data_IF_112307214285
#
_entry.id   IF_112307214285
#
_cell.length_a   1.000
_cell.length_b   1.000
_cell.length_c   1.000
_cell.angle_alpha   90.00
_cell.angle_beta   90.00
_cell.angle_gamma   90.00
#
_symmetry.space_group_name_H-M   'P 1'
#
loop_
_entity.id
_entity.type
_entity.pdbx_description
1 polymer ?
#
# COMPACT_ATOMS: atom_id res chain seq x y z
N UNK A 1 15.23 19.00 16.17
CA UNK A 1 14.10 17.97 16.42
C UNK A 1 13.29 18.24 15.23
N UNK A 2 13.37 17.04 14.42
CA UNK A 2 12.34 17.14 13.20
C UNK A 2 10.86 17.14 13.97
N UNK A 3 9.80 18.01 13.71
CA UNK A 3 8.39 17.61 14.29
C UNK A 3 8.05 16.94 13.49
N UNK A 4 7.40 15.63 14.56
CA UNK A 4 6.74 14.57 13.69
C UNK A 4 5.49 15.44 13.06
N UNK A 5 5.56 14.95 11.68
CA UNK A 5 4.17 15.60 11.80
C UNK A 5 2.97 14.83 12.05
N UNK A 6 1.71 14.85 13.16
CA UNK A 6 1.21 14.14 13.56
C UNK A 6 0.17 13.95 12.34
N UNK A 7 -0.22 12.37 12.95
CA UNK A 7 -0.65 11.55 11.30
C UNK A 7 -2.40 12.19 11.90
N UNK A 8 -2.60 12.14 10.27
CA UNK A 8 -4.01 12.80 9.78
C UNK A 8 -4.84 11.29 10.56
N UNK A 9 -6.03 11.98 10.81
CA UNK A 9 -7.06 10.65 11.10
C UNK A 9 -7.36 9.78 10.25
N UNK A 10 -7.33 9.29 9.31
CA UNK A 10 -7.65 8.32 8.49
C UNK A 10 -6.33 7.25 8.47
N UNK A 11 -5.36 7.68 9.20
CA UNK A 11 -4.38 6.37 9.78
C UNK A 11 -5.17 5.28 10.54
N UNK A 12 -5.99 5.80 11.31
CA UNK A 12 -6.51 4.27 12.36
C UNK A 12 -6.97 3.40 11.19
N UNK A 13 -8.05 3.76 10.29
CA UNK A 13 -8.25 2.79 9.31
C UNK A 13 -7.71 1.88 8.73
N UNK A 14 -6.63 2.49 8.20
CA UNK A 14 -5.67 2.21 6.84
C UNK A 14 -5.06 0.93 7.93
N UNK A 15 -4.43 2.02 8.87
CA UNK A 15 -2.94 0.71 9.82
C UNK A 15 -3.86 -0.64 10.54
N UNK A 16 -5.23 -0.20 10.47
CA UNK A 16 -6.01 -1.64 10.93
C UNK A 16 -5.86 -2.51 9.95
N UNK A 17 -6.43 -1.98 8.62
CA UNK A 17 -6.14 -3.23 7.33
C UNK A 17 -5.02 -3.30 7.32
N UNK A 18 -3.74 -2.24 7.52
CA UNK A 18 -2.62 -3.17 7.50
C UNK A 18 -2.04 -4.13 8.56
N UNK A 19 -2.84 -4.03 9.89
CA UNK A 19 -2.47 -4.72 10.76
C UNK A 19 -2.87 -6.21 10.16
N UNK A 20 -4.57 -6.33 9.46
CA UNK A 20 -5.46 -7.03 9.11
C UNK A 20 -4.66 -8.84 8.16
N UNK A 21 -3.82 -7.41 6.94
CA UNK A 21 -3.04 -8.04 6.39
C UNK A 21 -1.57 -8.72 6.73
N UNK A 22 -1.15 -8.04 7.62
CA UNK A 22 0.05 -8.54 8.57
C UNK A 22 -0.18 -9.62 9.35
N UNK A 23 -1.24 -9.29 10.06
CA UNK A 23 -2.03 -10.81 10.99
C UNK A 23 -2.51 -11.87 9.94
N UNK A 24 -3.37 -11.94 9.08
CA UNK A 24 -3.34 -13.17 7.78
C UNK A 24 -1.90 -13.98 7.26
N UNK A 25 -1.10 -13.07 6.20
CA UNK A 25 -0.06 -13.47 6.33
C UNK A 25 0.62 -13.95 7.42
N UNK A 26 0.83 -13.96 8.58
CA UNK A 26 1.55 -14.21 9.80
C UNK A 26 0.97 -15.85 10.11
N UNK A 27 -0.56 -15.51 10.04
CA UNK A 27 -1.23 -16.96 10.58
C UNK A 27 -1.02 -18.01 9.45
N UNK A 28 -1.18 -17.62 7.81
CA UNK A 28 -0.74 -18.24 7.13
C UNK A 28 0.75 -18.90 7.14
N UNK A 29 1.55 -18.32 7.44
CA UNK A 29 3.03 -18.76 7.33
C UNK A 29 2.99 -20.16 9.19
N UNK A 30 2.35 -19.53 9.78
CA UNK A 30 2.56 -20.39 10.91
C UNK A 30 1.42 -21.89 11.10
N UNK A 31 0.64 -21.64 9.85
CA UNK A 31 -0.18 -23.15 9.78
C UNK A 31 1.09 -23.70 9.01
N UNK A 32 1.31 -23.09 7.86
CA UNK A 32 2.54 -24.02 6.87
C UNK A 32 3.76 -24.46 7.72
N UNK A 33 3.90 -23.59 8.73
CA UNK A 33 4.95 -24.04 9.70
C UNK A 33 4.42 -24.85 10.50
N UNK A 34 3.39 -25.10 10.96
CA UNK A 34 2.99 -26.34 11.97
C UNK A 34 2.82 -27.82 10.83
N UNK A 35 2.37 -27.49 10.23
CA UNK A 35 2.48 -28.92 8.88
C UNK A 35 3.80 -29.59 9.49
N UNK A 36 4.75 -29.18 8.73
CA UNK A 36 6.42 -28.96 9.09
C UNK A 36 6.48 -30.35 10.26
N UNK A 37 5.91 -29.68 11.92
CA UNK A 37 6.72 -30.39 12.78
C UNK A 37 5.40 -31.60 13.05
N UNK A 38 4.29 -31.74 12.32
CA UNK A 38 3.62 -33.11 12.53
C UNK A 38 4.12 -34.36 11.98
N UNK A 39 4.85 -34.19 10.56
CA UNK A 39 5.15 -34.96 9.59
C UNK A 39 3.94 -34.99 8.57
N UNK A 40 4.46 -34.55 7.39
CA UNK A 40 2.80 -34.35 6.30
C UNK A 40 2.80 -35.99 6.07
N UNK A 41 1.00 -36.49 6.37
CA UNK A 41 0.30 -36.89 5.63
C UNK A 41 -0.74 -36.37 4.89
N UNK A 42 -1.24 -36.92 3.73
CA UNK A 42 -2.20 -36.06 2.58
C UNK A 42 -3.03 -35.47 3.69
N UNK A 43 -4.22 -36.14 4.44
CA UNK A 43 -5.29 -35.44 5.34
C UNK A 43 -4.54 -34.27 6.36
N UNK A 44 -3.03 -34.41 6.86
CA UNK A 44 -3.10 -32.83 6.96
C UNK A 44 -2.70 -31.88 6.03
N UNK A 45 -1.95 -32.27 5.29
CA UNK A 45 -2.03 -31.20 4.00
C UNK A 45 -3.69 -30.53 3.41
N UNK A 46 -4.57 -31.64 3.30
CA UNK A 46 -5.87 -30.57 2.91
C UNK A 46 -6.64 -29.86 4.10
N UNK A 47 -6.14 -30.80 5.42
CA UNK A 47 -6.59 -29.55 6.44
C UNK A 47 -5.93 -28.16 6.61
N UNK A 48 -4.84 -28.24 6.37
CA UNK A 48 -4.45 -26.74 6.57
C UNK A 48 -4.38 -26.26 6.11
N UNK A 49 -5.22 -26.26 3.77
CA UNK A 49 -5.35 -25.91 2.97
C UNK A 49 -6.92 -24.90 3.87
N UNK A 50 -7.59 -25.94 3.96
CA UNK A 50 -8.94 -25.59 4.75
C UNK A 50 -8.39 -24.02 6.04
N UNK A 51 -7.74 -24.42 6.99
CA UNK A 51 -7.37 -23.43 7.42
C UNK A 51 -7.28 -22.15 7.24
N UNK A 52 -5.90 -22.46 5.72
CA UNK A 52 -5.44 -21.00 5.23
C UNK A 52 -6.68 -20.65 4.36
N UNK A 53 -8.01 -21.19 4.11
CA UNK A 53 -8.51 -20.77 3.43
C UNK A 53 -9.73 -20.02 4.17
N UNK A 54 -9.55 -20.49 5.66
CA UNK A 54 -10.58 -19.67 6.53
C UNK A 54 -9.76 -18.36 6.96
N UNK A 55 -8.45 -18.41 6.88
CA UNK A 55 -7.72 -17.28 7.42
C UNK A 55 -8.19 -16.35 6.62
N UNK A 56 -8.10 -16.26 5.40
CA UNK A 56 -7.87 -15.63 4.08
C UNK A 56 -9.65 -14.93 3.92
N UNK A 57 -10.79 -15.74 4.50
CA UNK A 57 -11.89 -15.77 4.62
C UNK A 57 -12.10 -14.54 5.43
N UNK A 58 -11.50 -14.96 6.75
CA UNK A 58 -11.54 -13.65 7.97
C UNK A 58 -10.80 -12.45 7.76
N UNK A 59 -9.78 -12.73 6.65
CA UNK A 59 -8.68 -11.53 6.39
C UNK A 59 -10.52 -10.36 5.48
N UNK A 60 -10.37 -11.08 4.57
CA UNK A 60 -12.18 -10.49 3.70
C UNK A 60 -13.10 -9.86 4.68
N UNK A 61 -13.71 -10.60 5.65
CA UNK A 61 -14.71 -9.68 6.04
C UNK A 61 -14.43 -8.76 6.65
N UNK A 62 -13.25 -9.43 7.59
CA UNK A 62 -12.73 -8.09 8.80
C UNK A 62 -12.42 -6.40 7.99
N UNK A 63 -11.66 -6.93 6.31
CA UNK A 63 -11.62 -5.71 5.86
C UNK A 63 -12.69 -4.99 5.38
N UNK A 64 -14.29 -5.41 4.78
CA UNK A 64 -15.36 -5.41 5.33
C UNK A 64 -15.83 -4.20 6.16
N UNK A 65 -15.09 -4.57 7.07
CA UNK A 65 -15.58 -3.43 8.39
C UNK A 65 -14.40 -2.26 7.82
N UNK A 66 -13.74 -1.96 7.92
CA UNK A 66 -12.66 -0.96 7.77
C UNK A 66 -12.27 -0.14 6.45
N UNK A 67 -12.51 -0.72 5.18
CA UNK A 67 -12.44 -0.38 4.09
C UNK A 67 -13.72 0.78 3.97
N UNK A 68 -14.93 0.59 4.50
CA UNK A 68 -15.85 1.80 4.09
C UNK A 68 -15.50 3.07 4.93
N UNK A 69 -15.02 2.44 6.39
CA UNK A 69 -14.40 3.48 6.95
C UNK A 69 -13.71 4.49 6.68
N UNK A 70 -12.16 3.62 6.24
CA UNK A 70 -11.38 4.32 5.47
C UNK A 70 -11.47 5.48 4.23
N UNK A 71 -12.58 4.51 3.30
CA UNK A 71 -13.08 5.75 2.59
C UNK A 71 -13.77 6.96 2.64
N UNK A 72 -14.98 6.37 3.52
CA UNK A 72 -15.53 7.63 3.69
C UNK A 72 -15.13 9.02 5.08
N UNK A 73 -14.07 8.62 5.50
CA UNK A 73 -13.73 9.40 6.06
C UNK A 73 -12.70 10.24 5.32
N UNK A 74 -12.64 10.47 4.53
CA UNK A 74 -11.63 11.33 3.56
C UNK A 74 -12.65 12.26 2.83
N UNK A 75 -14.22 12.16 2.91
CA UNK A 75 -15.29 12.73 2.77
C UNK A 75 -15.02 14.04 3.65
N UNK A 76 -15.37 13.69 4.96
CA UNK A 76 -15.70 14.40 6.11
C UNK A 76 -14.97 15.52 6.76
N UNK A 77 -13.27 15.49 6.10
CA UNK A 77 -11.99 15.95 6.14
C UNK A 77 -11.79 17.40 5.32
N UNK A 78 -12.39 17.84 5.44
CA UNK A 78 -11.78 19.57 4.25
C UNK A 78 -10.23 19.37 4.42
N UNK A 79 -8.97 19.34 5.53
CA UNK A 79 -8.39 19.85 5.65
C UNK A 79 -6.98 18.76 6.81
N UNK A 80 -7.00 17.29 6.13
CA UNK A 80 -6.71 16.87 7.20
C UNK A 80 -5.22 17.24 8.17
N UNK A 81 -4.37 17.70 7.58
CA UNK A 81 -2.88 18.39 8.03
C UNK A 81 -3.12 19.78 8.94
N UNK A 82 -4.50 20.01 8.80
CA UNK A 82 -4.08 21.34 9.92
C UNK A 82 -5.09 21.18 11.15
N UNK A 83 -5.05 19.84 11.82
CA UNK A 83 -5.69 19.67 13.03
C UNK A 83 -4.57 19.83 14.00
N UNK A 84 -4.86 20.31 15.06
CA UNK A 84 -4.43 20.34 16.69
C UNK A 84 -5.47 20.00 17.11
N UNK A 85 -5.68 18.25 17.36
CA UNK A 85 -6.80 18.01 18.44
C UNK A 85 -6.12 18.58 19.66
N UNK A 86 -7.43 19.04 20.43
CA UNK A 86 -7.29 19.50 21.41
C UNK A 86 -8.38 18.93 22.46
N UNK A 87 -9.44 17.73 22.16
CA UNK A 87 -10.39 17.33 22.46
C UNK A 87 -10.53 15.73 22.47
N UNK A 88 -11.63 15.09 23.23
CA UNK A 88 -11.41 13.79 22.81
C UNK A 88 -12.59 13.28 22.03
N UNK A 89 -11.67 12.02 21.49
CA UNK A 89 -12.15 11.07 19.93
C UNK A 89 -13.63 11.14 19.95
N UNK A 90 -13.70 10.47 21.18
CA UNK A 90 -15.28 10.16 20.87
C UNK A 90 -16.70 11.25 20.47
N UNK A 91 -15.96 12.32 21.38
CA UNK A 91 -16.54 13.85 20.63
C UNK A 91 -16.32 14.16 19.28
N UNK A 92 -15.55 14.36 18.42
CA UNK A 92 -15.46 14.04 17.38
C UNK A 92 -16.04 12.89 16.39
N UNK A 93 -16.23 11.87 16.63
CA UNK A 93 -17.12 11.04 16.42
C UNK A 93 -18.39 11.09 16.09
N UNK A 94 -19.25 11.67 17.42
CA UNK A 94 -20.54 12.09 17.00
C UNK A 94 -20.78 13.29 16.49
N UNK A 95 -19.68 14.27 16.17
CA UNK A 95 -19.53 15.43 15.63
C UNK A 95 -19.48 15.27 13.96
N UNK A 96 -18.70 14.30 14.03
CA UNK A 96 -18.82 13.36 12.34
C UNK A 96 -19.99 12.55 11.64
N UNK A 97 -20.78 11.79 12.83
CA UNK A 97 -22.19 11.46 12.65
C UNK A 97 -23.02 13.14 12.30
N UNK A 98 -22.78 13.51 12.65
CA UNK A 98 -24.11 14.93 12.50
C UNK A 98 -23.51 16.04 12.11
N UNK A 99 -22.25 16.18 10.93
CA UNK A 99 -21.86 17.13 10.34
C UNK A 99 -21.47 16.55 8.71
N UNK A 100 -22.36 17.25 7.80
CA UNK A 100 -22.74 16.66 6.52
C UNK A 100 -22.96 14.87 6.22
N UNK A 101 -23.91 15.24 5.49
CA UNK A 101 -24.30 13.73 5.12
C UNK A 101 -23.74 13.82 3.39
N UNK A 102 -23.41 12.74 3.25
CA UNK A 102 -22.96 12.56 1.83
C UNK A 102 -23.76 13.18 0.69
N UNK A 103 -23.36 13.79 -0.24
CA UNK A 103 -24.38 13.40 -1.40
C UNK A 103 -24.65 12.23 -1.63
N UNK A 104 -25.37 12.02 -3.02
CA UNK A 104 -25.50 10.51 -3.89
C UNK A 104 -24.55 10.41 -4.22
N UNK A 105 -23.89 11.24 -5.18
CA UNK A 105 -22.73 11.40 -5.70
C UNK A 105 -21.39 10.84 -5.26
N UNK A 106 -21.54 11.57 -3.47
CA UNK A 106 -20.29 10.46 -2.82
C UNK A 106 -20.55 9.34 -2.52
N UNK A 107 -22.05 9.03 -2.54
CA UNK A 107 -22.16 8.03 -1.67
C UNK A 107 -21.83 6.99 -2.64
N UNK A 108 -22.12 7.22 -4.25
CA UNK A 108 -21.58 6.29 -5.06
C UNK A 108 -20.36 6.01 -5.26
N UNK A 109 -19.32 7.09 -5.10
CA UNK A 109 -18.15 6.87 -5.13
C UNK A 109 -17.26 6.09 -3.89
N UNK A 110 -18.18 6.41 -2.93
CA UNK A 110 -17.67 5.70 -1.43
C UNK A 110 -18.00 3.78 -2.04
N UNK A 111 -19.44 3.77 -2.28
CA UNK A 111 -19.81 2.10 -2.54
C UNK A 111 -18.59 1.77 -3.61
N UNK A 112 -17.89 2.65 -4.74
CA UNK A 112 -17.16 2.06 -5.84
C UNK A 112 -16.01 1.45 -5.65
N UNK A 113 -15.12 3.21 -4.74
CA UNK A 113 -13.70 2.56 -3.78
C UNK A 113 -13.78 1.36 -2.99
N UNK A 114 -15.13 1.39 -2.38
CA UNK A 114 -15.26 -0.03 -1.52
C UNK A 114 -15.21 -1.17 -2.23
N UNK A 115 -15.58 -1.59 -2.89
CA UNK A 115 -16.19 -2.63 -4.14
C UNK A 115 -15.05 -2.79 -5.09
N UNK A 116 -14.06 -1.87 -5.40
CA UNK A 116 -12.70 -1.90 -6.24
C UNK A 116 -11.85 -2.44 -4.99
N UNK A 117 -11.82 -1.87 -4.08
CA UNK A 117 -10.35 -2.72 -2.99
C UNK A 117 -10.89 -3.58 -2.49
N UNK A 118 -12.18 -4.02 -2.32
CA UNK A 118 -12.48 -6.06 -2.05
C UNK A 118 -12.42 -6.33 -3.01
N UNK A 119 -12.35 -5.98 -3.72
CA UNK A 119 -11.92 -7.27 -5.48
C UNK A 119 -10.51 -7.23 -5.01
N UNK A 120 -9.86 -6.42 -5.30
CA UNK A 120 -8.52 -6.41 -5.38
C UNK A 120 -7.99 -7.46 -3.95
N UNK A 121 -8.58 -7.13 -2.68
CA UNK A 121 -8.06 -7.79 -1.38
C UNK A 121 -8.47 -9.71 -1.38
N UNK A 122 -9.39 -9.21 -2.58
CA UNK A 122 -10.37 -11.17 -2.85
C UNK A 122 -9.20 -11.57 -4.16
N UNK A 123 -9.27 -10.93 -4.54
CA UNK A 123 -8.27 -11.56 -6.13
C UNK A 123 -6.70 -11.77 -5.70
N UNK A 124 -5.91 -11.22 -4.62
CA UNK A 124 -4.97 -11.08 -4.00
C UNK A 124 -4.98 -12.55 -3.12
N UNK A 125 -5.92 -12.64 -2.16
CA UNK A 125 -6.25 -13.84 -1.37
C UNK A 125 -6.25 -15.17 -2.32
N UNK A 126 -7.19 -15.08 -3.06
CA UNK A 126 -7.24 -16.43 -4.28
C UNK A 126 -5.54 -16.56 -4.86
N UNK A 127 -4.91 -15.54 -5.39
CA UNK A 127 -4.11 -15.77 -5.73
C UNK A 127 -2.80 -16.85 -4.55
N UNK A 128 -2.99 -16.18 -3.61
CA UNK A 128 -2.43 -16.47 -2.56
C UNK A 128 -2.51 -17.81 -1.91
N UNK A 129 -3.84 -18.34 -2.33
CA UNK A 129 -4.66 -19.86 -2.21
C UNK A 129 -3.79 -20.94 -3.13
N UNK A 130 -4.33 -20.74 -4.34
CA UNK A 130 -3.67 -21.31 -5.81
C UNK A 130 -2.28 -21.64 -5.33
N UNK A 131 -1.66 -20.44 -5.26
CA UNK A 131 0.53 -20.80 -4.98
C UNK A 131 0.28 -21.54 -3.35
N UNK A 132 -0.52 -21.59 -3.11
CA UNK A 132 0.14 -22.46 -1.34
C UNK A 132 -0.43 -23.67 -1.35
N UNK A 133 -1.62 -24.09 -2.48
CA UNK A 133 -2.24 -25.60 -2.78
C UNK A 133 -1.36 -26.37 -3.67
N UNK A 134 -1.18 -25.52 -4.64
CA UNK A 134 0.32 -26.00 -5.85
C UNK A 134 1.40 -26.36 -4.97
N UNK A 135 1.90 -26.00 -3.93
CA UNK A 135 3.32 -26.09 -3.20
C UNK A 135 2.72 -27.23 -2.24
N UNK A 136 1.63 -27.71 -1.66
CA UNK A 136 1.26 -28.37 -0.65
C UNK A 136 1.03 -29.82 -0.79
N UNK A 137 0.00 -29.48 -1.99
CA UNK A 137 -0.37 -30.80 -2.34
C UNK A 137 -0.42 -31.31 -4.02
N UNK A 138 0.21 -29.82 -4.85
CA UNK A 138 0.70 -30.27 -6.31
C UNK A 138 -0.81 -30.02 -6.74
N UNK A 139 -0.50 -30.06 -8.24
CA UNK A 139 -1.74 -29.74 -8.83
C UNK A 139 -2.91 -31.06 -8.82
N UNK A 140 -4.16 -30.61 -8.17
CA UNK A 140 -4.72 -31.06 -8.33
C UNK A 140 -5.91 -31.91 -9.28
N UNK A 141 -5.17 -30.65 -10.67
CA UNK A 141 -5.77 -31.19 -12.05
C UNK A 141 -4.58 -30.81 -13.11
N UNK A 142 -5.08 -31.08 -14.43
CA UNK A 142 -3.85 -31.24 -15.40
C UNK A 142 -4.00 -29.41 -16.13
N UNK A 143 -4.57 -28.96 -15.33
CA UNK A 143 -4.99 -27.23 -16.28
C UNK A 143 -4.01 -26.56 -15.74
N UNK A 144 -3.32 -26.43 -14.25
CA UNK A 144 -2.01 -25.61 -13.90
C UNK A 144 -0.63 -25.87 -13.80
N UNK A 145 0.00 -27.16 -14.99
CA UNK A 145 0.82 -27.91 -14.92
C UNK A 145 1.92 -26.81 -15.06
N UNK A 146 2.12 -25.63 -15.28
CA UNK A 146 3.28 -25.01 -16.00
C UNK A 146 4.28 -24.39 -15.05
N UNK A 147 3.86 -23.75 -13.34
CA UNK A 147 4.27 -23.43 -12.89
C UNK A 147 4.67 -24.34 -11.93
N UNK A 148 3.80 -25.65 -11.79
CA UNK A 148 4.67 -26.94 -10.83
C UNK A 148 5.27 -27.22 -11.35
N UNK A 149 5.72 -27.25 -12.96
CA UNK A 149 6.76 -27.81 -13.49
C UNK A 149 7.98 -27.08 -13.09
N UNK A 150 7.79 -25.68 -12.98
CA UNK A 150 9.64 -25.12 -12.92
C UNK A 150 9.64 -25.37 -11.37
N UNK A 151 9.13 -25.56 -10.64
CA UNK A 151 8.91 -25.90 -9.22
C UNK A 151 9.65 -26.89 -9.20
N UNK A 152 8.96 -28.44 -9.36
CA UNK A 152 9.63 -29.73 -9.65
C UNK A 152 10.46 -29.69 -10.48
N UNK A 153 10.70 -29.23 -11.38
CA UNK A 153 11.88 -29.09 -11.72
C UNK A 153 13.02 -28.76 -11.26
N UNK A 154 12.96 -27.79 -10.34
CA UNK A 154 14.43 -27.28 -9.88
C UNK A 154 14.25 -28.11 -8.71
N UNK A 155 13.34 -28.75 -7.88
CA UNK A 155 13.49 -29.43 -6.51
C UNK A 155 13.84 -31.18 -7.45
N UNK A 156 13.43 -31.39 -8.60
CA UNK A 156 13.77 -32.81 -9.02
C UNK A 156 15.15 -32.46 -9.52
N UNK A 157 16.04 -31.50 -10.15
CA UNK A 157 17.34 -31.04 -10.52
C UNK A 157 18.33 -31.25 -9.62
N UNK A 158 17.72 -30.43 -7.96
CA UNK A 158 18.42 -31.04 -6.64
C UNK A 158 18.48 -32.37 -6.14
N UNK A 159 17.56 -32.96 -6.65
CA UNK A 159 17.73 -34.10 -6.20
C UNK A 159 16.67 -34.78 -4.85
N UNK A 160 15.97 -33.64 -4.87
CA UNK A 160 15.07 -33.69 -3.53
C UNK A 160 13.60 -33.68 -3.98
N UNK A 161 12.90 -34.36 -2.79
CA UNK A 161 11.26 -35.13 -3.01
C UNK A 161 11.13 -33.32 -2.41
N UNK A 162 9.47 -32.95 -3.12
CA UNK A 162 8.70 -31.94 -2.02
C UNK A 162 9.09 -32.04 -0.49
N UNK A 163 8.97 -33.19 0.27
CA UNK A 163 9.30 -33.03 1.54
C UNK A 163 10.22 -32.46 1.99
N UNK A 164 11.74 -32.72 1.35
CA UNK A 164 12.91 -32.36 1.99
C UNK A 164 12.98 -30.69 1.88
N UNK A 165 12.05 -30.59 0.79
CA UNK A 165 11.86 -29.26 0.81
C UNK A 165 11.52 -27.74 1.59
N UNK A 166 10.61 -28.59 1.91
CA UNK A 166 9.59 -28.09 3.62
C UNK A 166 10.14 -26.79 4.27
N UNK A 167 10.91 -27.26 4.65
CA UNK A 167 12.09 -26.58 5.69
C UNK A 167 12.66 -25.16 5.08
N UNK A 168 13.10 -24.99 3.23
CA UNK A 168 13.36 -23.74 3.10
C UNK A 168 12.36 -23.17 2.85
N UNK A 169 11.53 -23.63 2.49
CA UNK A 169 9.95 -23.20 1.83
C UNK A 169 9.21 -22.37 2.73
N UNK A 170 9.31 -22.54 4.50
CA UNK A 170 9.10 -21.65 5.41
C UNK A 170 9.72 -20.72 5.07
N UNK A 171 11.00 -20.81 5.49
CA UNK A 171 12.34 -19.76 5.58
C UNK A 171 12.28 -18.97 4.26
N UNK A 172 11.32 -19.18 3.22
CA UNK A 172 11.58 -18.21 1.97
C UNK A 172 10.16 -17.97 2.11
N UNK A 173 8.87 -18.47 2.85
CA UNK A 173 7.12 -17.59 3.04
C UNK A 173 7.95 -16.41 4.36
N UNK A 174 8.79 -16.54 5.18
CA UNK A 174 9.11 -15.63 6.48
C UNK A 174 9.83 -15.02 5.85
N UNK A 175 10.96 -14.81 4.80
CA UNK A 175 11.33 -14.44 4.43
C UNK A 175 10.98 -12.93 3.68
N UNK A 176 10.26 -13.50 2.49
CA UNK A 176 9.76 -13.00 1.47
C UNK A 176 8.22 -12.73 1.61
N UNK A 177 7.58 -13.18 2.76
CA UNK A 177 6.04 -13.55 2.77
C UNK A 177 5.14 -14.56 1.73
N UNK A 178 3.77 -14.43 2.00
CA UNK A 178 3.23 -15.48 0.78
C UNK A 178 2.86 -14.19 -0.20
N UNK A 179 3.19 -15.09 -1.48
CA UNK A 179 2.97 -14.45 -2.55
C UNK A 179 1.51 -14.19 -3.02
N UNK A 180 1.06 -13.03 -3.28
CA UNK A 180 -0.09 -12.74 -3.53
C UNK A 180 -0.87 -11.69 -5.22
N UNK A 181 0.81 -11.51 -5.77
CA UNK A 181 0.72 -10.70 -6.72
C UNK A 181 1.56 -10.75 -7.35
N UNK A 182 1.75 -10.67 -8.45
CA UNK A 182 3.11 -10.50 -9.55
C UNK A 182 2.97 -9.81 -10.44
N UNK A 183 3.63 -8.37 -10.38
CA UNK A 183 3.55 -7.75 -11.21
C UNK A 183 4.28 -7.70 -12.60
N UNK A 184 3.98 -6.68 -13.48
CA UNK A 184 4.77 -6.59 -15.23
C UNK A 184 6.17 -6.60 -15.22
N UNK A 185 6.68 -6.72 -14.34
CA UNK A 185 8.35 -6.49 -14.46
C UNK A 185 8.62 -7.66 -14.11
N UNK A 186 7.39 -8.93 -13.21
CA UNK A 186 8.30 -10.24 -12.37
C UNK A 186 8.84 -9.91 -11.05
N UNK A 187 8.47 -8.53 -10.53
CA UNK A 187 8.57 -8.85 -8.79
C UNK A 187 7.13 -9.37 -8.29
N UNK A 188 7.64 -10.26 -7.70
CA UNK A 188 6.54 -10.87 -6.60
C UNK A 188 6.07 -10.21 -5.52
N UNK A 189 4.42 -9.64 -5.23
CA UNK A 189 4.40 -9.14 -3.53
C UNK A 189 3.83 -9.84 -3.03
N UNK A 190 3.85 -9.87 -1.87
CA UNK A 190 3.72 -10.65 -0.79
C UNK A 190 2.07 -10.11 -0.56
N UNK A 191 1.36 -10.76 0.03
CA UNK A 191 -0.17 -10.91 0.76
C UNK A 191 -0.33 -9.57 1.20
N UNK A 192 0.46 -9.20 2.17
CA UNK A 192 0.63 -7.94 3.09
C UNK A 192 1.01 -6.97 2.31
N UNK A 193 2.41 -6.76 1.49
CA UNK A 193 2.69 -5.69 1.12
C UNK A 193 1.31 -5.38 -0.42
N UNK A 194 1.01 -6.30 -1.16
CA UNK A 194 0.43 -6.13 -2.01
C UNK A 194 -1.20 -5.28 -1.85
N UNK A 195 -1.52 -5.96 -0.45
CA UNK A 195 -3.14 -5.27 -0.35
C UNK A 195 -3.13 -3.93 0.44
N UNK A 196 -1.39 -3.82 0.88
CA UNK A 196 -1.13 -2.52 1.80
C UNK A 196 -1.14 -1.14 1.01
N UNK A 197 -0.70 -1.77 -0.28
CA UNK A 197 -0.21 -0.75 -1.74
C UNK A 197 -1.60 -0.42 -1.98
N UNK A 198 -2.51 -1.43 -2.57
CA UNK A 198 -3.98 -1.11 -2.75
C UNK A 198 -4.81 -0.59 -1.46
N UNK A 199 -4.71 -0.30 -0.79
CA UNK A 199 -5.68 0.16 0.15
C UNK A 199 -4.74 1.52 0.63
N UNK A 200 -3.80 2.46 0.38
CA UNK A 200 -3.02 3.30 0.72
C UNK A 200 -3.63 3.76 -1.38
N UNK A 201 -3.81 3.38 -2.14
CA UNK A 201 -3.81 3.63 -3.24
C UNK A 201 -4.99 4.29 -3.22
N UNK A 202 -6.19 3.45 -2.75
CA UNK A 202 -7.69 3.42 -2.60
C UNK A 202 -7.69 4.68 -1.57
N UNK A 203 -7.34 4.90 -0.56
CA UNK A 203 -7.45 6.10 0.62
C UNK A 203 -7.04 7.30 -0.26
N UNK A 204 -5.91 7.07 -0.88
CA UNK A 204 -5.58 8.71 -1.82
C UNK A 204 -6.48 9.04 -2.86
N UNK A 205 -7.18 7.91 -3.51
CA UNK A 205 -8.52 8.25 -4.53
C UNK A 205 -9.63 8.90 -3.83
N UNK A 206 -9.81 8.39 -2.84
CA UNK A 206 -10.85 8.57 -2.26
C UNK A 206 -10.94 10.35 -1.71
N UNK A 207 -9.30 10.60 -1.27
CA UNK A 207 -9.16 11.75 -0.74
C UNK A 207 -9.27 12.66 -2.09
N UNK A 208 -8.59 12.50 -2.77
CA UNK A 208 -8.66 12.86 -4.79
C UNK A 208 -10.53 13.49 -4.63
N UNK A 209 -11.12 12.57 -4.66
CA UNK A 209 -12.42 12.68 -5.01
C UNK A 209 -13.20 13.44 -4.36
N UNK A 210 -13.05 13.47 -2.56
CA UNK A 210 -13.29 14.36 -1.69
C UNK A 210 -13.56 15.93 -1.78
N UNK A 211 -12.08 16.25 -2.63
CA UNK A 211 -11.86 17.52 -3.03
C UNK A 211 -12.46 17.89 -4.51
N UNK A 212 -12.15 16.85 -5.41
CA UNK A 212 -13.00 16.90 -6.36
C UNK A 212 -14.41 17.41 -6.40
N UNK A 213 -15.46 16.42 -5.31
CA UNK A 213 -16.83 16.84 -5.17
C UNK A 213 -17.45 17.63 -4.18
N UNK A 214 -16.64 18.27 -3.75
CA UNK A 214 -17.06 19.05 -2.49
C UNK A 214 -16.98 20.72 -3.08
N UNK A 215 -17.46 21.01 -4.66
CA UNK A 215 -18.10 21.95 -5.03
C UNK A 215 -17.87 22.01 -6.46
N UNK A 216 -18.85 21.29 -7.11
CA UNK A 216 -19.33 21.43 -8.86
C UNK A 216 -18.73 22.53 -9.17
N UNK A 217 -19.18 23.84 -9.11
CA UNK A 217 -18.82 24.75 -9.80
C UNK A 217 -17.26 25.01 -10.03
N UNK A 218 -16.77 24.65 -9.21
CA UNK A 218 -14.90 24.63 -8.85
C UNK A 218 -14.17 23.71 -9.88
N UNK A 219 -13.49 24.38 -11.12
CA UNK A 219 -12.67 23.76 -11.88
C UNK A 219 -11.25 24.17 -11.94
N UNK A 220 -10.51 24.85 -11.08
CA UNK A 220 -9.41 24.61 -11.00
C UNK A 220 -8.56 24.08 -10.01
N UNK A 221 -7.74 23.20 -9.80
CA UNK A 221 -6.96 22.68 -8.67
C UNK A 221 -5.67 22.49 -9.03
N UNK A 222 -4.54 22.62 -7.88
CA UNK A 222 -3.22 22.67 -7.82
C UNK A 222 -2.48 21.20 -7.24
N UNK A 223 -1.80 20.56 -7.86
CA UNK A 223 -1.21 19.63 -7.68
C UNK A 223 0.15 20.17 -6.29
N UNK A 224 -0.04 19.81 -4.82
CA UNK A 224 0.83 20.31 -4.13
C UNK A 224 2.54 19.95 -4.55
N UNK A 225 3.07 20.56 -3.60
CA UNK A 225 4.94 20.20 -4.40
C UNK A 225 5.54 19.66 -2.75
N UNK A 226 6.43 19.23 -3.27
CA UNK A 226 7.43 18.39 -2.38
C UNK A 226 8.70 18.46 -2.49
N UNK A 227 9.84 18.86 -1.26
CA UNK A 227 10.93 19.14 -1.31
C UNK A 227 12.02 17.90 -1.92
N UNK A 228 11.26 16.68 -1.78
CA UNK A 228 11.58 15.14 -2.00
C UNK A 228 11.12 14.54 -2.73
N UNK A 229 10.53 15.53 -3.79
CA UNK A 229 9.38 14.75 -5.26
C UNK A 229 10.22 13.78 -5.49
N UNK A 230 9.61 12.76 -6.17
CA UNK A 230 10.12 11.66 -6.96
C UNK A 230 9.89 11.78 -8.51
N UNK A 231 10.78 11.44 -9.28
CA UNK A 231 10.64 11.76 -11.01
C UNK A 231 9.58 10.93 -11.61
N UNK A 232 9.11 10.61 -11.41
CA UNK A 232 7.06 10.34 -12.14
C UNK A 232 6.64 11.86 -11.38
N UNK A 233 6.44 12.41 -10.45
CA UNK A 233 5.71 12.98 -10.08
C UNK A 233 6.32 14.41 -9.79
N UNK A 234 7.37 14.91 -10.84
CA UNK A 234 8.22 15.95 -10.10
C UNK A 234 7.67 17.18 -11.52
N UNK A 235 7.08 16.05 -12.61
CA UNK A 235 6.69 17.30 -13.62
C UNK A 235 5.35 17.65 -13.57
N UNK A 236 4.68 17.44 -12.71
CA UNK A 236 3.25 17.25 -12.05
C UNK A 236 3.14 18.52 -11.53
N UNK A 237 3.74 17.78 -9.95
CA UNK A 237 3.70 18.99 -8.92
C UNK A 237 3.68 20.37 -9.22
N UNK A 238 2.77 20.93 -8.34
CA UNK A 238 2.84 22.76 -8.05
C UNK A 238 2.02 23.46 -9.43
N UNK A 239 1.86 22.91 -10.75
CA UNK A 239 0.85 22.51 -11.42
C UNK A 239 -0.59 23.14 -11.20
N UNK A 240 -1.38 24.00 -12.01
CA UNK A 240 -2.49 24.15 -11.85
C UNK A 240 -3.02 23.59 -13.06
N UNK A 241 -4.21 22.80 -12.60
CA UNK A 241 -5.21 21.77 -13.75
C UNK A 241 -6.48 22.31 -13.77
N UNK A 242 -7.19 22.13 -15.16
CA UNK A 242 -8.60 22.59 -14.89
C UNK A 242 -9.31 21.18 -14.67
N UNK A 243 -10.21 20.68 -13.42
CA UNK A 243 -10.79 19.81 -13.47
C UNK A 243 -11.54 19.60 -14.36
N UNK A 244 -12.55 20.00 -15.38
CA UNK A 244 -13.44 19.51 -16.65
C UNK A 244 -12.30 19.60 -18.14
N UNK A 245 -11.08 20.27 -18.07
CA UNK A 245 -10.45 20.32 -18.98
C UNK A 245 -10.46 20.76 -20.14
N UNK A 246 -11.61 22.31 -19.60
CA UNK A 246 -12.33 23.03 -20.89
C UNK A 246 -11.65 24.55 -20.77
N UNK A 247 -10.97 24.96 -19.62
CA UNK A 247 -9.86 26.02 -19.04
C UNK A 247 -9.52 26.29 -20.33
N UNK A 248 -9.07 27.59 -20.76
CA UNK A 248 -8.35 27.99 -21.68
C UNK A 248 -6.56 27.81 -21.51
N UNK A 249 -6.38 28.62 -20.21
CA UNK A 249 -4.99 28.27 -19.16
C UNK A 249 -4.64 27.63 -18.60
N UNK A 250 -5.43 26.61 -18.06
CA UNK A 250 -4.91 25.48 -17.47
C UNK A 250 -5.21 23.88 -18.20
N UNK A 251 -3.90 23.11 -17.93
CA UNK A 251 -4.08 21.38 -18.78
C UNK A 251 -4.98 21.39 -18.34
N UNK A 252 -5.90 20.12 -18.63
CA UNK A 252 -6.60 18.96 -17.86
C UNK A 252 -6.29 18.53 -16.69
N UNK A 253 -6.51 18.08 -15.75
CA UNK A 253 -6.02 17.72 -14.72
C UNK A 253 -6.05 15.80 -14.87
N UNK A 254 -6.70 15.48 -15.71
CA UNK A 254 -6.73 14.17 -16.10
C UNK A 254 -5.23 14.14 -16.59
N UNK A 255 -4.31 14.56 -17.41
CA UNK A 255 -2.91 14.10 -17.98
C UNK A 255 -1.83 14.29 -16.90
N UNK A 256 -2.33 14.76 -15.48
CA UNK A 256 -1.84 14.22 -14.47
C UNK A 256 -1.47 13.05 -13.78
N UNK A 257 -2.70 12.15 -13.82
CA UNK A 257 -3.06 10.91 -13.86
C UNK A 257 -2.94 9.80 -14.94
N UNK A 258 -2.63 8.44 -14.72
CA UNK A 258 -2.20 7.64 -15.83
C UNK A 258 -3.95 7.12 -15.71
N UNK A 259 -4.20 6.36 -16.96
CA UNK A 259 -5.38 6.03 -17.50
C UNK A 259 -5.79 4.58 -17.03
N UNK A 260 -6.28 4.00 -17.06
CA UNK A 260 -6.77 2.90 -16.43
C UNK A 260 -6.92 2.42 -17.92
N UNK A 261 -8.33 2.43 -18.85
CA UNK A 261 -8.20 1.86 -20.70
C UNK A 261 -7.75 3.31 -21.30
N UNK A 262 -6.25 2.45 -21.74
CA UNK A 262 -5.32 3.26 -22.83
C UNK A 262 -6.23 3.86 -23.74
N UNK A 263 -7.01 3.11 -23.92
CA UNK A 263 -8.15 3.48 -25.47
C UNK A 263 -9.35 4.22 -24.95
N UNK A 264 -9.76 4.45 -23.48
CA UNK A 264 -10.45 4.81 -22.99
C UNK A 264 -10.28 6.76 -23.21
N UNK A 265 -11.56 7.00 -21.98
CA UNK A 265 -11.45 8.64 -22.95
C UNK A 265 -10.54 9.10 -21.98
N UNK A 266 -10.09 10.73 -22.45
CA UNK A 266 -8.81 11.91 -21.93
C UNK A 266 -9.50 11.98 -20.81
N UNK A 267 -10.55 11.78 -19.83
CA UNK A 267 -11.10 12.95 -18.73
C UNK A 267 -10.74 11.78 -17.49
N UNK A 268 -11.15 12.45 -16.30
CA UNK A 268 -11.07 12.06 -15.02
C UNK A 268 -11.62 10.90 -14.72
N UNK A 269 -12.71 10.67 -15.10
CA UNK A 269 -13.39 9.11 -15.03
C UNK A 269 -12.96 7.61 -15.45
N UNK A 270 -11.71 8.14 -16.50
CA UNK A 270 -10.89 7.27 -17.16
C UNK A 270 -9.35 7.37 -16.25
N UNK A 271 -9.34 7.79 -14.76
CA UNK A 271 -7.61 7.59 -14.52
C UNK A 271 -7.72 7.11 -13.34
N UNK A 272 -6.29 6.26 -12.84
CA UNK A 272 -5.85 6.29 -11.77
C UNK A 272 -6.56 7.25 -10.23
N UNK A 273 -6.76 8.54 -10.85
CA UNK A 273 -6.48 9.56 -9.58
C UNK A 273 -5.34 9.94 -9.10
N UNK A 274 -4.40 9.20 -9.55
CA UNK A 274 -3.33 9.29 -8.84
C UNK A 274 -1.93 9.56 -9.97
N UNK A 275 -1.11 10.22 -9.42
CA UNK A 275 0.30 10.07 -10.57
C UNK A 275 0.64 8.69 -10.44
N UNK A 276 0.91 7.94 -9.17
CA UNK A 276 1.36 6.45 -9.24
C UNK A 276 0.94 5.96 -7.99
N UNK A 277 1.36 4.36 -7.53
CA UNK A 277 1.37 4.21 -6.08
C UNK A 277 2.15 4.98 -5.02
N UNK A 278 1.85 5.07 -4.19
CA UNK A 278 2.35 5.73 -2.95
C UNK A 278 2.58 7.00 -3.28
N UNK A 279 2.19 7.58 -4.56
CA UNK A 279 2.10 9.25 -4.44
C UNK A 279 1.86 9.96 -3.07
N UNK A 280 2.63 10.69 -2.91
CA UNK A 280 1.94 12.05 -1.41
C UNK A 280 1.39 13.01 -1.77
N UNK A 281 1.30 13.53 -2.99
CA UNK A 281 0.97 14.49 -3.74
C UNK A 281 -0.91 14.48 -3.28
N UNK A 282 -1.42 15.82 -2.85
CA UNK A 282 -2.27 16.29 -2.56
C UNK A 282 -3.11 17.49 -3.83
N UNK A 283 -4.53 17.07 -4.27
CA UNK A 283 -5.07 18.13 -5.20
C UNK A 283 -5.38 19.50 -4.00
N UNK A 284 -5.77 20.20 -4.09
CA UNK A 284 -5.81 21.42 -3.57
C UNK A 284 -6.83 22.42 -4.38
N UNK A 285 -7.74 22.69 -4.16
CA UNK A 285 -8.91 23.70 -5.03
C UNK A 285 -7.92 25.23 -5.08
N UNK A 286 -7.79 25.74 -6.19
CA UNK A 286 -6.97 26.98 -6.38
C UNK A 286 -8.09 27.76 -7.06
N UNK A 287 -7.57 29.17 -6.92
CA UNK A 287 -8.13 30.56 -7.46
C UNK A 287 -7.05 31.90 -7.57
N UNK A 288 -7.45 32.41 -8.67
CA UNK A 288 -6.60 33.45 -8.88
C UNK A 288 -6.86 34.22 -8.03
N UNK A 289 -8.10 34.43 -7.44
CA UNK A 289 -8.71 35.45 -6.43
C UNK A 289 -7.11 36.03 -5.39
N UNK A 290 -6.96 37.25 -5.10
CA UNK A 290 -5.95 37.85 -4.48
C UNK A 290 -4.74 37.80 -4.53
N UNK A 291 -4.17 37.43 -6.40
CA UNK A 291 -2.95 37.12 -7.06
C UNK A 291 -3.02 38.55 -7.82
N UNK A 292 -1.88 39.02 -8.17
CA UNK A 292 -1.81 39.97 -9.35
C UNK A 292 -1.54 39.14 -10.61
N UNK A 293 -1.64 40.36 -11.85
CA UNK A 293 -1.40 39.26 -13.13
C UNK A 293 -0.60 39.20 -13.52
N UNK A 294 0.55 39.54 -12.69
CA UNK A 294 1.98 38.72 -13.16
C UNK A 294 2.32 37.39 -12.71
N UNK A 295 1.68 37.70 -11.45
CA UNK A 295 1.93 36.35 -10.78
C UNK A 295 0.46 35.15 -11.84
N UNK A 296 -0.37 35.38 -11.95
CA UNK A 296 -1.04 34.53 -12.64
C UNK A 296 -0.41 34.11 -13.70
N UNK A 297 0.05 34.99 -14.42
CA UNK A 297 0.69 34.68 -15.76
C UNK A 297 1.50 33.98 -15.54
N UNK A 298 2.48 33.80 -14.81
CA UNK A 298 3.41 32.94 -14.39
C UNK A 298 3.37 31.70 -13.70
N UNK A 299 2.07 31.68 -13.09
CA UNK A 299 1.50 30.16 -12.66
C UNK A 299 0.56 29.41 -14.04
N UNK A 300 0.29 30.26 -15.11
CA UNK A 300 -0.18 29.91 -16.39
C UNK A 300 1.11 29.24 -17.32
N UNK A 301 2.06 30.12 -17.17
CA UNK A 301 3.13 29.75 -18.22
C UNK A 301 4.13 28.56 -17.51
N UNK A 302 3.57 28.37 -16.18
CA UNK A 302 4.51 27.23 -15.31
C UNK A 302 3.52 25.29 -15.55
N UNK A 303 2.11 26.02 -15.56
CA UNK A 303 1.63 25.17 -16.35
C UNK A 303 1.46 24.25 -17.20
N UNK A 304 1.74 25.40 -18.19
CA UNK A 304 1.17 25.05 -19.87
C UNK A 304 2.22 24.19 -19.76
N UNK A 305 1.83 22.93 -20.84
CA UNK A 305 2.49 22.00 -21.48
C UNK A 305 4.14 22.42 -22.09
N UNK A 306 3.47 23.40 -22.75
CA UNK A 306 4.02 23.91 -24.60
C UNK A 306 5.05 24.54 -23.46
N UNK A 307 5.02 25.05 -22.98
CA UNK A 307 6.38 25.68 -22.28
C UNK A 307 6.98 25.58 -21.47
N UNK A 308 6.43 24.08 -20.49
CA UNK A 308 6.89 23.39 -19.57
C UNK A 308 6.50 21.99 -19.53
N UNK A 309 7.42 20.86 -20.69
CA UNK A 309 6.83 19.91 -21.04
C UNK A 309 6.69 18.81 -19.92
N UNK A 310 5.72 17.83 -19.45
CA UNK A 310 5.93 17.11 -18.65
C UNK A 310 7.04 15.73 -18.85
N UNK A 311 7.91 15.70 -19.97
CA UNK A 311 8.52 14.98 -20.12
C UNK A 311 10.19 15.06 -20.07
N UNK A 312 9.97 16.70 -19.11
CA UNK A 312 11.64 16.89 -18.59
C UNK A 312 11.34 16.66 -17.21
N UNK A 313 12.09 16.40 -16.20
CA UNK A 313 12.31 16.27 -15.11
C UNK A 313 12.98 17.60 -14.34
N UNK A 314 12.05 18.34 -13.68
CA UNK A 314 12.20 19.63 -13.33
C UNK A 314 13.07 20.01 -12.08
N UNK A 315 13.26 18.67 -11.60
CA UNK A 315 14.49 18.54 -10.15
C UNK A 315 16.06 19.04 -10.47
N UNK A 316 16.01 20.27 -9.53
CA UNK A 316 17.49 20.21 -9.04
C UNK A 316 18.67 19.18 -9.17
N UNK A 317 19.92 18.99 -9.55
CA UNK A 317 20.67 17.81 -9.22
C UNK A 317 20.40 17.59 -7.47
N UNK A 318 20.83 18.80 -6.78
CA UNK A 318 20.29 18.58 -5.16
C UNK A 318 19.17 17.94 -4.55
N UNK A 319 17.56 18.04 -4.97
CA UNK A 319 16.62 17.52 -4.97
C UNK A 319 16.53 15.82 -5.56
N UNK A 320 16.98 15.79 -6.79
CA UNK A 320 17.26 14.52 -6.86
C UNK A 320 18.19 13.34 -5.75
N UNK A 321 19.23 14.35 -5.68
CA UNK A 321 20.05 13.38 -4.37
C UNK A 321 19.50 13.31 -3.05
N UNK A 322 18.89 14.34 -2.87
CA UNK A 322 18.01 14.58 -1.86
C UNK A 322 16.80 13.42 -1.40
N UNK A 323 16.03 12.94 -2.69
CA UNK A 323 15.37 12.06 -2.93
C UNK A 323 16.04 11.08 -3.16
N UNK A 324 17.00 10.78 -3.62
CA UNK A 324 17.82 9.25 -3.46
C UNK A 324 18.21 8.64 -2.10
N UNK A 325 18.50 9.66 -1.20
CA UNK A 325 18.78 9.64 -0.12
C UNK A 325 17.81 9.34 0.93
N UNK A 326 16.26 9.72 0.40
CA UNK A 326 15.22 9.21 1.62
C UNK A 326 14.65 8.17 0.97
N UNK A 327 15.18 7.58 -0.32
CA UNK A 327 15.06 6.23 -0.67
C UNK A 327 15.48 5.17 0.01
N UNK A 328 17.11 5.13 -0.37
CA UNK A 328 17.78 4.89 0.65
C UNK A 328 17.69 4.11 1.77
N UNK A 329 17.57 5.36 2.90
CA UNK A 329 16.80 5.12 4.32
C UNK A 329 15.64 4.81 4.42
N UNK A 330 14.43 5.05 3.40
CA UNK A 330 13.02 3.89 3.68
C UNK A 330 13.16 2.34 3.40
N UNK A 331 14.88 1.91 2.31
CA UNK A 331 14.48 0.57 1.93
C UNK A 331 15.31 0.65 3.49
N UNK A 332 16.33 0.73 3.74
CA UNK A 332 17.29 0.21 5.26
C UNK A 332 15.82 0.26 6.04
N UNK A 333 14.77 1.27 6.16
CA UNK A 333 13.91 1.15 7.64
C UNK A 333 13.06 -0.06 7.16
N UNK A 334 12.67 -0.38 5.97
CA UNK A 334 12.01 -1.60 5.59
C UNK A 334 12.83 -2.43 6.06
N UNK A 335 13.88 -3.05 5.71
CA UNK A 335 14.00 -4.16 5.78
C UNK A 335 14.65 -4.41 7.28
N UNK A 336 14.97 -3.45 8.18
CA UNK A 336 14.89 -3.37 9.74
C UNK A 336 13.26 -3.84 9.77
N UNK A 337 12.54 -3.26 9.76
CA UNK A 337 10.95 -3.25 9.82
C UNK A 337 10.73 -4.79 9.77
N UNK A 338 11.13 -5.42 8.54
CA UNK A 338 10.74 -7.02 8.24
C UNK A 338 11.37 -7.81 9.04
N UNK A 339 12.78 -6.81 9.50
CA UNK A 339 13.22 -8.18 10.35
C UNK A 339 13.05 -8.15 11.67
N UNK A 340 12.38 -6.90 12.35
CA UNK A 340 11.49 -7.36 13.61
C UNK A 340 10.43 -8.04 13.61
N UNK A 341 9.72 -7.92 12.49
CA UNK A 341 8.42 -8.59 11.97
C UNK A 341 9.16 -10.12 12.10
N UNK A 342 9.94 -10.70 11.43
CA UNK A 342 10.43 -11.86 11.64
C UNK A 342 10.67 -12.93 12.85
N UNK A 343 11.20 -11.61 13.41
CA UNK A 343 11.75 -11.58 15.05
C UNK A 343 10.37 -12.22 15.98
N UNK A 344 9.55 -11.05 15.29
CA UNK A 344 8.49 -11.26 16.17
C UNK A 344 7.93 -12.60 16.48
N UNK A 345 7.52 -13.29 14.73
CA UNK A 345 7.39 -14.51 14.73
C UNK A 345 7.95 -15.32 15.19
N UNK A 346 9.11 -15.25 15.22
CA UNK A 346 9.91 -16.52 15.44
C UNK A 346 10.43 -16.82 17.31
N UNK A 347 10.40 -15.26 17.72
CA UNK A 347 10.98 -15.31 19.30
C UNK A 347 9.95 -15.19 19.98
N UNK A 348 9.00 -14.85 19.62
CA UNK A 348 7.73 -14.45 20.25
C UNK A 348 7.94 -12.44 21.36
N UNK A 349 7.59 -13.29 22.56
CA UNK A 349 7.57 -12.12 23.66
C UNK A 349 9.31 -11.94 23.79
N UNK A 350 10.24 -12.47 23.55
CA UNK A 350 11.48 -12.67 23.69
C UNK A 350 12.27 -11.03 22.84
N UNK A 351 11.54 -10.44 22.02
CA UNK A 351 11.66 -9.52 21.48
C UNK A 351 11.10 -8.34 21.67
N UNK A 352 10.62 -6.98 21.35
CA UNK A 352 10.61 -5.93 22.03
C UNK A 352 9.07 -5.76 20.84
N UNK A 353 8.11 -5.92 21.50
CA UNK A 353 6.57 -5.21 21.01
C UNK A 353 6.87 -4.00 19.82
N UNK A 354 7.46 -3.02 20.32
CA UNK A 354 7.32 -1.92 19.51
C UNK A 354 8.55 -2.00 18.23
N UNK A 355 8.44 -1.63 16.72
CA UNK A 355 9.31 -1.75 16.10
C UNK A 355 10.61 -0.63 16.13
N UNK A 356 10.43 0.52 17.29
CA UNK A 356 11.03 1.78 17.46
C UNK A 356 12.12 1.18 18.41
N UNK A 357 11.81 0.49 19.43
CA UNK A 357 12.69 -0.22 20.38
C UNK A 357 13.66 -1.13 19.55
N UNK A 358 13.14 -1.95 18.61
CA UNK A 358 13.89 -2.95 18.12
C UNK A 358 14.52 -2.35 17.13
N UNK A 359 14.44 -1.22 16.60
CA UNK A 359 15.64 -0.71 15.58
C UNK A 359 16.64 0.60 16.20
N UNK A 360 15.91 0.67 17.52
CA UNK A 360 17.32 1.53 18.55
C UNK A 360 18.13 0.80 18.80
N UNK A 361 18.04 -0.34 19.57
CA UNK A 361 19.08 -1.88 19.24
C UNK A 361 20.13 -2.20 18.05
N UNK A 362 19.54 -2.11 17.16
CA UNK A 362 19.54 -2.44 15.87
C UNK A 362 21.30 -1.49 15.55
N UNK A 363 20.52 -0.47 15.69
CA UNK A 363 21.48 0.91 15.37
C UNK A 363 22.54 0.82 16.15
N UNK A 364 22.69 0.97 17.40
CA UNK A 364 23.65 0.73 18.51
C UNK A 364 24.35 -0.47 18.61
N UNK A 365 23.94 -1.42 17.61
CA UNK A 365 24.48 -3.15 17.54
C UNK A 365 25.24 -3.11 19.19
N UNK A 366 24.25 -3.23 19.77
CA UNK A 366 24.66 -3.38 21.28
C UNK A 366 24.32 -4.80 21.36
N UNK A 367 24.37 -5.05 23.09
CA UNK A 367 24.81 -6.85 23.43
C UNK A 367 23.31 -7.41 23.29
N UNK A 368 22.05 -6.68 23.37
CA UNK A 368 20.74 -6.95 23.45
C UNK A 368 20.44 -7.24 21.75
N UNK A 369 20.56 -6.54 20.90
CA UNK A 369 20.07 -6.59 19.81
C UNK A 369 21.14 -7.83 19.14
N UNK A 370 22.21 -8.06 19.55
CA UNK A 370 23.03 -9.06 19.68
C UNK A 370 23.15 -10.59 19.76
N UNK A 371 22.25 -10.50 21.60
CA UNK A 371 21.35 -11.51 22.07
C UNK A 371 20.82 -12.20 20.97
N UNK A 372 19.69 -10.87 20.88
CA UNK A 372 18.44 -11.67 19.81
C UNK A 372 18.45 -12.10 18.38
N UNK A 373 19.78 -11.60 17.76
CA UNK A 373 20.39 -12.10 16.62
C UNK A 373 20.77 -13.82 17.00
N UNK A 374 21.88 -13.81 18.21
CA UNK A 374 22.31 -15.27 18.19
C UNK A 374 20.59 -16.24 18.49
N UNK A 375 19.73 -15.85 19.26
CA UNK A 375 18.79 -16.46 19.50
C UNK A 375 17.51 -17.08 18.08
N UNK A 376 17.49 -15.78 17.49
CA UNK A 376 17.16 -15.84 15.94
C UNK A 376 17.88 -16.72 15.33
N UNK A 377 19.33 -17.44 15.46
CA UNK A 377 19.64 -18.00 14.75
C UNK A 377 19.73 -19.42 15.20
N UNK A 378 19.50 -19.79 16.49
CA UNK A 378 19.49 -20.93 17.33
C UNK A 378 18.30 -21.39 17.02
N UNK A 379 17.10 -20.78 16.78
CA UNK A 379 15.39 -20.82 16.70
C UNK A 379 15.72 -21.79 15.75
N UNK A 380 16.06 -20.85 14.25
CA UNK A 380 16.07 -21.52 12.97
C UNK A 380 17.25 -22.65 12.78
N UNK A 381 18.06 -22.64 13.34
CA UNK A 381 18.58 -24.08 13.52
C UNK A 381 18.34 -25.69 14.38
N UNK A 382 17.58 -24.93 15.51
CA UNK A 382 16.92 -26.36 16.09
C UNK A 382 14.97 -26.46 15.42
N UNK A 383 14.78 -25.61 14.62
CA UNK A 383 13.45 -26.28 13.96
C UNK A 383 13.69 -26.78 12.76
#
# INVERSE_FOLDING_TARGET
>A
MAKLIRQPPNEAALDKLREIYLLAESNIIREIGRLRSRGLVDYHAVAALERIQKILQTMIDDCWTYTPRMVEQQFYVRVPEARKILEPVEKHIAGYQNAQVLTSTQMSIVDTLVTNLMAEVTEAAQTAQARLQDILIGPLDDRTRTTALEFAAQTAAEGKGVYKALPEFVAALRRDGVIAFTDRAGRDWSLHTYCSMCARTTSRQAETLAVLTADEAHDLYKISAHGTTCGLCAPFEGRVYSRSGTDPDFPPLSVAFGKVDPNGTDDLTNTYLNIHPNCLHLVLPWTPAGRTPEEIQKIKDFSNPAKNPFSVDPRTKKQIEAYRKKEKARAQWLRDYRQWERYQITLGDKVPKTFATFQKHKQADDETYRKWLLEYRRANRKA
#
